data_IF_638046318391
#
_entry.id   IF_638046318391
#
_cell.length_a   1.000
_cell.length_b   1.000
_cell.length_c   1.000
_cell.angle_alpha   90.00
_cell.angle_beta   90.00
_cell.angle_gamma   90.00
#
_symmetry.space_group_name_H-M   'P 1'
#
loop_
_entity.id
_entity.type
_entity.pdbx_description
1 polymer ?
#
# COMPACT_ATOMS: atom_id res chain seq x y z
N UNK A 1 16.82 4.90 42.35
CA UNK A 1 17.48 4.75 41.16
C UNK A 1 16.38 4.19 40.20
N UNK A 2 16.13 4.87 39.20
CA UNK A 2 15.42 4.57 38.35
C UNK A 2 15.58 4.13 37.16
N UNK A 3 15.94 2.88 36.23
CA UNK A 3 16.11 2.28 35.65
C UNK A 3 15.30 2.59 34.38
N UNK A 4 15.97 3.92 33.52
CA UNK A 4 15.27 3.58 32.17
C UNK A 4 15.75 2.73 31.19
N UNK A 5 14.89 2.64 30.43
CA UNK A 5 15.42 1.22 29.92
C UNK A 5 16.38 1.79 28.37
N UNK A 6 17.58 1.77 28.50
CA UNK A 6 19.00 2.19 27.66
C UNK A 6 18.48 1.38 25.66
N UNK A 7 17.44 2.47 25.46
CA UNK A 7 17.23 2.15 23.58
C UNK A 7 18.62 2.95 23.10
N UNK A 8 19.13 1.91 22.75
CA UNK A 8 20.55 2.39 22.01
C UNK A 8 19.95 3.22 20.46
N UNK A 9 20.40 4.23 20.70
CA UNK A 9 20.24 5.34 19.31
C UNK A 9 20.52 4.71 18.20
N UNK A 10 19.54 4.02 17.83
CA UNK A 10 19.26 3.31 16.25
C UNK A 10 18.62 1.94 16.49
N UNK A 11 17.59 1.58 18.07
CA UNK A 11 17.08 0.54 17.70
C UNK A 11 15.85 0.97 16.98
N UNK A 12 15.04 0.19 16.02
CA UNK A 12 13.60 0.94 16.21
C UNK A 12 12.84 0.32 16.51
N UNK A 13 12.28 1.21 17.36
CA UNK A 13 10.76 0.88 18.39
C UNK A 13 9.45 0.66 17.52
N UNK A 14 8.97 -0.16 18.48
CA UNK A 14 7.33 -0.07 17.90
C UNK A 14 6.33 1.19 18.02
N UNK A 15 6.71 2.77 18.99
CA UNK A 15 6.27 3.93 18.18
C UNK A 15 7.01 4.11 16.97
N UNK A 16 7.69 4.17 16.63
CA UNK A 16 8.69 4.32 15.53
C UNK A 16 8.00 3.99 14.38
N UNK A 17 7.88 2.57 14.60
CA UNK A 17 7.43 1.63 13.21
C UNK A 17 5.69 1.71 13.10
N UNK A 18 4.74 2.21 14.65
CA UNK A 18 3.70 2.85 14.54
C UNK A 18 3.74 4.23 13.71
N UNK A 19 4.24 5.40 13.72
CA UNK A 19 4.40 6.12 13.46
C UNK A 19 4.78 6.48 11.97
N UNK A 20 5.67 5.52 10.91
CA UNK A 20 5.87 4.97 9.94
C UNK A 20 4.72 4.01 9.40
N UNK A 21 3.76 3.74 9.81
CA UNK A 21 3.03 3.02 9.64
C UNK A 21 1.26 3.98 9.08
N UNK A 22 1.31 4.49 10.22
CA UNK A 22 0.24 6.04 9.96
C UNK A 22 0.66 6.99 8.54
N UNK A 23 1.94 7.24 8.73
CA UNK A 23 2.27 8.18 7.65
C UNK A 23 2.03 7.45 6.16
N UNK A 24 2.29 6.06 5.92
CA UNK A 24 2.32 5.26 4.72
C UNK A 24 0.81 5.24 4.85
N UNK A 25 0.28 4.19 5.41
CA UNK A 25 -1.44 4.67 5.29
C UNK A 25 -1.74 5.88 4.48
N UNK A 26 -1.55 7.00 5.40
CA UNK A 26 -2.28 8.38 4.63
C UNK A 26 -1.79 8.70 3.43
N UNK A 27 -0.40 8.41 2.88
CA UNK A 27 -0.17 8.55 1.84
C UNK A 27 -0.67 7.61 1.45
N UNK A 28 -0.72 6.03 0.78
CA UNK A 28 -1.96 5.63 0.34
C UNK A 28 -2.83 5.58 0.15
N UNK A 29 -4.05 6.26 1.29
CA UNK A 29 -5.57 6.56 1.30
C UNK A 29 -5.38 7.79 0.09
N UNK A 30 -4.08 8.52 0.04
CA UNK A 30 -4.23 9.89 -0.98
C UNK A 30 -4.36 9.53 -2.45
N UNK A 31 -3.57 8.28 -2.39
CA UNK A 31 -2.58 8.19 -3.41
C UNK A 31 -3.92 6.96 -4.70
N UNK A 32 -4.69 6.19 -3.58
CA UNK A 32 -5.90 6.21 -4.10
C UNK A 32 -6.89 6.50 -4.17
N UNK A 33 -7.06 7.62 -3.65
CA UNK A 33 -8.40 8.66 -3.97
C UNK A 33 -7.98 9.44 -5.43
N UNK A 34 -6.82 9.45 -6.02
CA UNK A 34 -6.20 10.42 -7.15
C UNK A 34 -6.51 8.91 -8.02
N UNK A 35 -6.20 8.06 -8.36
CA UNK A 35 -6.41 6.83 -9.10
C UNK A 35 -7.58 6.54 -9.81
N UNK A 36 -8.83 7.09 -9.24
CA UNK A 36 -9.94 7.15 -10.36
C UNK A 36 -9.98 8.53 -11.51
N UNK A 37 -9.13 9.19 -10.52
CA UNK A 37 -9.28 10.81 -11.07
C UNK A 37 -8.06 10.66 -12.71
N UNK A 38 -6.97 9.70 -12.06
CA UNK A 38 -5.93 9.05 -13.31
C UNK A 38 -6.72 8.75 -14.09
N UNK A 39 -7.53 7.58 -13.50
CA UNK A 39 -8.17 6.69 -14.83
C UNK A 39 -9.09 7.08 -15.83
N UNK A 40 -10.75 7.97 -15.07
CA UNK A 40 -11.18 8.88 -16.16
C UNK A 40 -10.38 9.92 -16.65
N UNK A 41 -9.43 10.72 -16.76
CA UNK A 41 -8.30 11.56 -17.47
C UNK A 41 -7.61 10.55 -18.89
N UNK A 42 -7.28 9.18 -18.30
CA UNK A 42 -6.80 8.77 -19.08
C UNK A 42 -7.59 8.15 -20.09
N UNK A 43 -8.96 7.43 -19.89
CA UNK A 43 -9.92 7.26 -20.19
C UNK A 43 -10.25 8.36 -21.32
N UNK A 44 -10.70 9.44 -21.12
CA UNK A 44 -11.34 10.36 -22.04
C UNK A 44 -9.94 10.86 -22.73
N UNK A 45 -8.99 10.74 -22.68
CA UNK A 45 -7.93 10.79 -23.57
C UNK A 45 -7.88 9.91 -24.41
N UNK A 46 -7.97 9.02 -24.44
CA UNK A 46 -8.23 7.18 -24.99
C UNK A 46 -9.19 6.92 -25.89
N UNK A 47 -10.40 8.15 -25.64
CA UNK A 47 -11.71 7.88 -26.32
C UNK A 47 -11.78 8.61 -27.60
N UNK A 48 -10.77 9.15 -28.57
CA UNK A 48 -10.67 10.12 -29.23
C UNK A 48 -9.61 9.24 -30.14
N UNK A 49 -9.58 9.58 -31.72
CA UNK A 49 -8.21 9.08 -32.27
C UNK A 49 -7.14 9.66 -32.05
N UNK A 50 -6.53 9.01 -31.02
CA UNK A 50 -5.00 9.31 -30.61
C UNK A 50 -4.22 8.29 -31.44
N UNK A 51 -2.63 9.22 -31.68
CA UNK A 51 -1.84 8.81 -32.10
C UNK A 51 -1.61 7.55 -31.15
N UNK A 52 -0.29 6.75 -31.67
CA UNK A 52 0.02 5.53 -30.76
C UNK A 52 0.79 5.96 -29.74
N UNK A 53 2.03 7.10 -30.23
CA UNK A 53 2.57 6.98 -29.37
C UNK A 53 1.55 7.81 -28.04
N UNK A 54 0.94 8.53 -28.16
CA UNK A 54 0.18 9.33 -27.19
C UNK A 54 -0.71 8.25 -26.37
N UNK A 55 -1.44 6.92 -26.52
CA UNK A 55 -1.96 5.71 -26.36
C UNK A 55 -0.71 4.76 -25.16
N UNK A 56 0.29 4.86 -25.64
CA UNK A 56 1.06 4.32 -25.11
C UNK A 56 2.19 5.48 -23.94
N UNK A 57 1.86 6.52 -24.31
CA UNK A 57 2.46 7.37 -22.80
C UNK A 57 0.83 7.67 -21.72
N UNK A 58 -0.26 7.58 -22.18
CA UNK A 58 -1.25 7.39 -21.09
C UNK A 58 -1.20 6.11 -20.83
N UNK A 59 -1.05 5.06 -21.47
CA UNK A 59 -0.88 4.21 -20.50
C UNK A 59 0.34 3.33 -19.74
N UNK A 60 1.83 3.85 -20.36
CA UNK A 60 2.61 3.96 -19.21
C UNK A 60 2.17 4.98 -18.12
N UNK A 61 1.52 6.04 -18.21
CA UNK A 61 1.39 6.96 -16.99
C UNK A 61 0.25 6.16 -15.83
N UNK A 62 -0.51 5.27 -16.23
CA UNK A 62 -1.46 5.06 -15.70
C UNK A 62 -0.71 3.79 -14.66
N UNK A 63 0.05 2.54 -15.63
CA UNK A 63 0.59 1.56 -15.22
C UNK A 63 1.55 1.81 -14.59
N UNK A 64 2.62 3.12 -14.66
CA UNK A 64 3.56 3.70 -13.19
C UNK A 64 2.91 4.26 -12.14
N UNK A 65 1.74 4.76 -11.92
CA UNK A 65 0.72 5.42 -10.80
C UNK A 65 0.23 3.81 -10.20
N UNK A 66 -0.12 3.29 -10.50
CA UNK A 66 -0.43 1.37 -9.68
C UNK A 66 1.13 0.75 -9.55
N UNK A 67 1.86 1.17 -9.94
CA UNK A 67 3.11 0.77 -9.39
C UNK A 67 3.56 1.11 -8.18
N UNK A 68 3.86 2.26 -8.56
CA UNK A 68 3.63 3.14 -7.49
C UNK A 68 2.97 2.64 -6.12
N UNK A 69 2.04 2.90 -6.32
CA UNK A 69 0.57 2.06 -5.04
C UNK A 69 1.06 0.81 -4.69
N UNK A 70 1.51 -0.27 -5.77
CA UNK A 70 1.44 -1.49 -5.04
C UNK A 70 3.01 -1.70 -4.60
N UNK A 71 3.90 -0.71 -4.37
CA UNK A 71 5.45 -0.99 -3.77
C UNK A 71 5.09 -0.13 -2.17
N UNK A 72 4.10 1.02 -2.41
CA UNK A 72 4.05 1.69 -1.05
C UNK A 72 3.12 0.36 -0.08
N UNK A 73 2.29 -0.01 -0.55
CA UNK A 73 1.19 -1.22 -0.02
C UNK A 73 2.32 -2.43 0.76
N UNK A 74 3.39 -2.84 -0.44
CA UNK A 74 4.25 -4.24 0.10
C UNK A 74 5.10 -3.50 0.87
N UNK A 75 5.42 -1.84 1.36
CA UNK A 75 6.06 -1.65 2.01
C UNK A 75 5.40 -1.06 3.59
N UNK A 76 4.08 -0.99 3.58
CA UNK A 76 3.44 -1.04 4.52
C UNK A 76 3.21 -2.49 5.23
N UNK A 77 2.95 -3.55 4.31
CA UNK A 77 2.82 -4.75 5.08
C UNK A 77 3.57 -4.95 5.49
N UNK A 78 5.34 -4.90 5.36
CA UNK A 78 6.75 -5.24 6.09
C UNK A 78 6.79 -4.51 6.88
N UNK A 79 6.46 -3.27 7.04
CA UNK A 79 6.29 -2.12 8.42
C UNK A 79 5.64 -2.87 9.37
N UNK A 80 4.17 -3.20 8.80
CA UNK A 80 3.13 -4.11 9.99
C UNK A 80 3.63 -5.55 10.04
N UNK A 81 4.23 -6.72 9.53
CA UNK A 81 4.49 -7.65 10.05
C UNK A 81 5.68 -7.53 11.09
N UNK A 82 6.78 -6.21 10.79
CA UNK A 82 7.65 -5.34 12.00
C UNK A 82 7.19 -5.20 13.00
N UNK A 83 6.26 -4.07 13.01
CA UNK A 83 5.61 -3.59 14.38
C UNK A 83 4.96 -4.71 14.90
N UNK A 84 4.01 -6.22 14.12
CA UNK A 84 3.39 -7.10 15.31
C UNK A 84 4.08 -7.85 15.60
N UNK A 85 5.19 -7.88 15.39
CA UNK A 85 6.19 -9.10 16.11
C UNK A 85 6.80 -8.18 17.18
N UNK A 86 7.31 -6.82 17.43
CA UNK A 86 7.46 -6.65 18.55
C UNK A 86 6.30 -5.91 19.38
N UNK A 87 5.65 -5.93 19.03
CA UNK A 87 4.03 -5.93 20.07
C UNK A 87 3.84 -7.21 20.32
N UNK A 88 4.13 -8.45 19.53
CA UNK A 88 3.56 -9.13 20.17
C UNK A 88 5.03 -10.09 21.55
N UNK A 89 6.07 -9.42 21.22
CA UNK A 89 7.28 -9.76 22.54
C UNK A 89 6.72 -8.44 23.82
N UNK A 90 6.37 -8.02 23.23
CA UNK A 90 6.07 -6.50 24.44
C UNK A 90 4.78 -6.57 25.15
N UNK A 91 3.42 -7.30 24.76
CA UNK A 91 2.09 -7.36 24.84
C UNK A 91 1.97 -8.99 25.89
N UNK A 92 1.01 -8.91 26.59
CA UNK A 92 0.36 -10.05 27.20
C UNK A 92 -0.86 -10.43 26.96
N UNK A 93 -1.98 -9.46 26.22
CA UNK A 93 -2.62 -9.39 25.40
C UNK A 93 -2.88 -9.59 24.15
N UNK A 94 -2.33 -10.93 24.00
CA UNK A 94 -2.09 -12.09 22.07
C UNK A 94 -3.50 -11.76 21.94
N UNK A 95 -4.45 -12.41 21.90
CA UNK A 95 -5.62 -12.73 21.40
C UNK A 95 -5.99 -11.33 20.63
N UNK A 96 -5.96 -9.90 20.74
CA UNK A 96 -6.57 -8.97 19.87
C UNK A 96 -5.53 -8.71 19.01
N UNK A 97 -4.15 -8.64 19.51
CA UNK A 97 -3.26 -8.51 18.56
C UNK A 97 -3.37 -9.33 16.90
N UNK A 98 -3.10 -11.04 17.60
CA UNK A 98 -3.56 -11.83 16.76
C UNK A 98 -5.15 -11.56 15.55
N UNK A 99 -6.20 -11.42 16.04
CA UNK A 99 -7.36 -11.33 15.01
C UNK A 99 -6.86 -9.83 14.73
N UNK A 100 -5.80 -8.75 15.03
CA UNK A 100 -6.20 -7.86 14.12
C UNK A 100 -4.73 -8.24 12.84
N UNK A 101 -3.79 -9.06 13.46
CA UNK A 101 -2.88 -9.25 12.14
C UNK A 101 -3.50 -10.07 11.41
N UNK A 102 -4.46 -11.35 11.65
CA UNK A 102 -5.35 -11.91 10.51
C UNK A 102 -6.51 -11.28 10.19
N UNK A 103 -7.00 -10.19 10.04
CA UNK A 103 -7.42 -9.10 9.11
C UNK A 103 -6.52 -8.23 8.50
N UNK A 104 -5.62 -7.84 8.69
CA UNK A 104 -4.58 -7.52 7.94
C UNK A 104 -4.34 -8.61 6.72
N UNK A 105 -4.00 -9.16 7.32
CA UNK A 105 -3.08 -10.52 6.16
C UNK A 105 -4.35 -10.70 5.34
N UNK A 106 -6.05 -10.80 5.73
CA UNK A 106 -6.62 -11.29 4.68
C UNK A 106 -6.80 -9.99 3.41
N UNK A 107 -6.82 -8.51 3.77
CA UNK A 107 -6.65 -7.85 3.17
C UNK A 107 -5.79 -7.73 2.22
N UNK A 108 -4.48 -8.13 2.98
CA UNK A 108 -2.86 -8.24 2.31
C UNK A 108 -3.11 -9.31 0.75
N UNK A 109 -3.70 -10.64 0.91
CA UNK A 109 -4.37 -11.68 0.21
C UNK A 109 -5.25 -10.91 -1.19
N UNK A 110 -6.18 -10.39 -0.88
CA UNK A 110 -7.37 -9.69 -1.62
C UNK A 110 -6.58 -9.00 -2.26
N UNK A 111 -5.91 -7.97 -1.81
CA UNK A 111 -5.05 -6.60 -2.32
C UNK A 111 -4.11 -7.10 -3.72
N UNK A 112 -3.27 -8.40 -3.19
CA UNK A 112 -1.85 -8.83 -4.13
C UNK A 112 -2.46 -9.48 -5.09
N UNK A 113 -4.23 -10.50 -4.98
CA UNK A 113 -4.73 -10.84 -6.11
C UNK A 113 -4.66 -9.97 -7.21
N UNK A 114 -6.03 -8.74 -6.68
CA UNK A 114 -6.05 -7.80 -7.68
C UNK A 114 -4.47 -7.05 -8.02
N UNK A 115 -3.67 -6.54 -7.92
CA UNK A 115 -2.75 -6.31 -8.43
C UNK A 115 -1.93 -7.19 -9.17
N UNK A 116 -2.29 -8.74 -9.12
CA UNK A 116 -2.00 -9.73 -10.27
C UNK A 116 -2.49 -9.68 -11.03
N UNK A 117 -3.94 -9.79 -11.20
CA UNK A 117 -5.34 -9.74 -12.03
C UNK A 117 -4.70 -8.01 -12.95
N UNK A 118 -4.52 -6.79 -12.24
CA UNK A 118 -4.13 -5.89 -13.30
C UNK A 118 -2.78 -5.91 -14.17
N UNK A 119 -1.99 -6.67 -13.28
CA UNK A 119 -0.76 -6.68 -13.96
C UNK A 119 -0.92 -7.87 -15.43
N UNK A 120 -1.12 -8.84 -15.05
CA UNK A 120 -1.98 -9.67 -15.90
C UNK A 120 -2.76 -9.35 -17.23
N UNK A 121 -3.66 -8.70 -17.00
CA UNK A 121 -4.33 -7.95 -17.96
C UNK A 121 -4.03 -6.91 -18.64
N UNK A 122 -3.06 -5.96 -18.19
CA UNK A 122 -2.80 -4.52 -18.50
C UNK A 122 -3.56 -3.43 -18.43
N UNK A 123 -4.59 -4.29 -17.80
CA UNK A 123 -5.71 -2.94 -17.79
C UNK A 123 -6.48 -2.56 -16.61
N UNK A 124 -5.52 -1.46 -15.75
CA UNK A 124 -5.55 -1.37 -14.78
C UNK A 124 -6.24 -0.11 -14.22
N UNK A 125 -7.32 -0.12 -15.12
CA UNK A 125 -8.08 0.70 -15.16
C UNK A 125 -9.84 0.04 -15.82
N UNK A 126 -9.96 -0.99 -15.80
CA UNK A 126 -11.09 -1.47 -16.23
C UNK A 126 -11.75 -2.63 -15.42
N UNK A 127 -11.32 -2.33 -14.16
CA UNK A 127 -11.91 -3.49 -13.22
C UNK A 127 -11.77 -2.97 -11.79
N UNK A 128 -11.82 -1.81 -11.48
CA UNK A 128 -12.48 -0.87 -10.05
C UNK A 128 -12.83 0.32 -10.48
N UNK A 129 -12.24 1.15 -11.45
CA UNK A 129 -12.11 2.60 -11.47
C UNK A 129 -12.58 3.41 -12.90
N UNK A 130 -13.19 2.34 -13.69
CA UNK A 130 -13.90 2.87 -14.95
C UNK A 130 -15.08 1.87 -15.06
#
# INVERSE_FOLDING_TARGET
>A
MSSSPDYAVGEETTEMLGMKLNFLAGKLGQREQELPALAADVHKKLAGNVSDAERQRQEKRASEACHRIRTMQREYDDLWQRWFRMMKSENADGEKLELEHKKNEEMRLELEERWEMLDRTGDYFKTRWG
#
